data_IF_954292983940
#
_entry.id   IF_954292983940
#
_cell.length_a   1.000
_cell.length_b   1.000
_cell.length_c   1.000
_cell.angle_alpha   90.00
_cell.angle_beta   90.00
_cell.angle_gamma   90.00
#
_symmetry.space_group_name_H-M   'P 1'
#
loop_
_entity.id
_entity.type
_entity.pdbx_description
1 polymer ?
#
# COMPACT_ATOMS: atom_id res chain seq x y z
N UNK A 1 -5.22 -22.55 -1.37
CA UNK A 1 -5.35 -20.79 -1.71
C UNK A 1 -4.30 -20.49 -2.68
N UNK A 2 -5.34 -20.29 -4.03
CA UNK A 2 -4.59 -19.54 -5.35
C UNK A 2 -3.25 -18.60 -4.57
N UNK A 3 -2.19 -18.42 -5.41
CA UNK A 3 -0.87 -17.75 -4.95
C UNK A 3 -0.76 -17.32 -6.07
N UNK A 4 0.04 -15.91 -6.27
CA UNK A 4 0.58 -15.46 -7.81
C UNK A 4 1.13 -15.93 -8.12
N UNK A 5 1.22 -16.46 -9.43
CA UNK A 5 2.51 -17.26 -10.20
C UNK A 5 3.73 -15.74 -10.35
N UNK A 6 5.13 -16.22 -11.40
CA UNK A 6 6.04 -15.71 -11.07
C UNK A 6 5.59 -14.30 -12.04
N UNK A 7 5.02 -14.74 -13.25
CA UNK A 7 4.48 -13.97 -14.34
C UNK A 7 3.29 -12.76 -13.96
N UNK A 8 3.01 -13.80 -12.97
CA UNK A 8 1.50 -12.61 -12.70
C UNK A 8 2.18 -11.23 -11.48
N UNK A 9 3.11 -11.92 -10.63
CA UNK A 9 3.90 -10.85 -9.96
C UNK A 9 5.12 -10.35 -10.64
N UNK A 10 5.75 -10.57 -11.91
CA UNK A 10 6.38 -10.20 -12.68
C UNK A 10 5.49 -8.44 -13.10
N UNK A 11 3.82 -8.83 -13.94
CA UNK A 11 3.69 -8.12 -14.33
C UNK A 11 3.10 -7.23 -13.65
N UNK A 12 2.63 -7.76 -12.42
CA UNK A 12 2.31 -6.52 -11.31
C UNK A 12 3.55 -5.49 -10.86
N UNK A 13 4.65 -5.84 -11.18
CA UNK A 13 5.52 -5.03 -9.98
C UNK A 13 5.85 -4.04 -11.71
N UNK A 14 5.69 -4.62 -12.86
CA UNK A 14 6.21 -3.63 -14.16
C UNK A 14 5.33 -2.41 -14.38
N UNK A 15 3.68 -2.89 -13.41
CA UNK A 15 2.86 -2.20 -13.94
C UNK A 15 2.72 -1.15 -12.45
N UNK A 16 3.37 -1.87 -11.13
CA UNK A 16 4.06 -0.84 -10.13
C UNK A 16 4.61 0.75 -10.33
N UNK A 17 5.67 -0.41 -11.28
CA UNK A 17 6.89 0.48 -11.19
C UNK A 17 6.54 1.67 -12.45
N UNK A 18 5.89 0.95 -13.17
CA UNK A 18 5.13 1.96 -14.73
C UNK A 18 4.14 3.35 -14.27
N UNK A 19 3.53 2.46 -12.91
CA UNK A 19 2.71 3.87 -11.86
C UNK A 19 2.94 4.75 -11.03
N UNK A 20 3.97 4.68 -10.98
CA UNK A 20 5.30 5.44 -9.75
C UNK A 20 5.22 6.57 -10.26
N UNK A 21 5.65 6.44 -12.15
CA UNK A 21 6.61 7.56 -12.88
C UNK A 21 5.59 8.41 -13.46
N UNK A 22 3.80 7.89 -13.29
CA UNK A 22 2.82 9.00 -13.64
C UNK A 22 2.07 9.75 -12.60
N UNK A 23 2.36 9.51 -11.13
CA UNK A 23 1.61 9.73 -9.85
C UNK A 23 1.97 11.23 -9.77
N UNK A 24 0.72 11.90 -9.63
CA UNK A 24 1.39 13.59 -9.32
C UNK A 24 0.52 13.59 -8.04
N UNK A 25 0.55 15.39 -7.58
CA UNK A 25 -0.21 15.56 -6.18
C UNK A 25 -1.34 15.32 -6.55
N UNK A 26 -2.27 15.73 -7.44
CA UNK A 26 -3.95 15.24 -6.89
C UNK A 26 -4.19 13.37 -6.98
N UNK A 27 -3.28 12.14 -7.55
CA UNK A 27 -3.25 11.68 -7.06
C UNK A 27 -2.76 11.11 -5.70
N UNK A 28 -2.36 11.63 -4.83
CA UNK A 28 -2.03 12.03 -3.29
C UNK A 28 -3.22 12.15 -2.74
N UNK A 29 -3.43 13.31 -3.00
CA UNK A 29 -4.72 13.66 -2.23
C UNK A 29 -6.26 12.32 -2.47
N UNK A 30 -6.41 12.34 -3.91
CA UNK A 30 -7.47 11.28 -4.09
C UNK A 30 -6.91 9.68 -3.12
N UNK A 31 -5.37 9.37 -2.90
CA UNK A 31 -5.70 8.41 -1.95
C UNK A 31 -6.15 8.45 -0.75
N UNK A 32 -5.60 9.62 -0.03
CA UNK A 32 -5.92 10.41 0.88
C UNK A 32 -7.35 10.06 1.31
N UNK A 33 -8.05 10.75 0.49
CA UNK A 33 -9.87 11.04 0.79
C UNK A 33 -10.01 9.21 0.63
N UNK A 34 -9.83 8.40 -0.12
CA UNK A 34 -10.52 7.15 -0.75
C UNK A 34 -10.10 6.19 0.26
N UNK A 35 -8.95 6.02 0.64
CA UNK A 35 -8.05 4.37 1.31
C UNK A 35 -9.03 4.35 2.30
N UNK A 36 -8.92 5.61 3.01
CA UNK A 36 -9.63 5.47 4.89
C UNK A 36 -10.57 4.21 5.14
N UNK A 37 -11.35 4.66 4.29
CA UNK A 37 -12.96 3.44 4.28
C UNK A 37 -13.05 1.91 4.64
N UNK A 38 -11.83 2.19 3.04
CA UNK A 38 -11.40 0.74 2.73
C UNK A 38 -10.36 -0.19 4.17
N UNK A 39 -9.74 0.71 4.39
CA UNK A 39 -8.75 0.33 5.22
C UNK A 39 -9.34 -0.32 6.65
N UNK A 40 -10.30 0.64 7.27
CA UNK A 40 -11.34 0.09 8.34
C UNK A 40 -11.76 -1.34 7.63
N UNK A 41 -12.68 -1.30 6.88
CA UNK A 41 -13.09 -2.61 6.38
C UNK A 41 -11.99 -3.65 6.22
N UNK A 42 -10.72 -3.69 5.53
CA UNK A 42 -9.90 -4.65 5.57
C UNK A 42 -9.62 -4.90 6.75
N UNK A 43 -9.42 -3.58 7.76
CA UNK A 43 -8.85 -4.72 9.11
C UNK A 43 -9.59 -5.28 10.23
N UNK A 44 -11.00 -5.17 9.66
CA UNK A 44 -11.86 -6.39 10.28
C UNK A 44 -12.18 -7.10 9.62
N UNK A 45 -11.43 -7.56 8.87
CA UNK A 45 -10.96 -9.52 7.58
C UNK A 45 -11.27 -9.89 9.04
N UNK A 46 -11.42 -11.62 8.56
CA UNK A 46 -11.11 -12.90 9.13
C UNK A 46 -10.07 -13.15 8.73
N UNK A 47 -9.47 -13.05 7.43
CA UNK A 47 -8.72 -13.46 6.63
C UNK A 47 -7.16 -12.89 7.45
N UNK A 48 -6.30 -13.63 8.48
CA UNK A 48 -5.26 -12.87 8.80
C UNK A 48 -4.19 -12.35 7.73
N UNK A 49 -3.51 -12.71 6.85
CA UNK A 49 -3.21 -11.68 5.56
C UNK A 49 -3.57 -10.71 5.06
N UNK A 50 -5.01 -10.23 5.39
CA UNK A 50 -5.89 -9.20 4.98
C UNK A 50 -5.68 -8.44 6.36
N UNK A 51 -5.93 -8.84 7.20
CA UNK A 51 -5.72 -7.85 8.30
C UNK A 51 -3.86 -7.24 8.40
N UNK A 52 -3.34 -7.90 8.67
CA UNK A 52 -1.93 -7.96 7.90
C UNK A 52 -1.16 -6.18 7.57
N UNK A 53 -2.03 -6.88 6.21
CA UNK A 53 -1.32 -6.22 5.12
C UNK A 53 -2.72 -4.69 5.44
N UNK A 54 -3.66 -4.36 5.94
CA UNK A 54 -4.40 -3.60 5.91
C UNK A 54 -3.67 -2.59 7.13
N UNK A 55 -3.16 -3.28 8.09
CA UNK A 55 -2.35 -2.77 9.25
C UNK A 55 -0.89 -2.27 9.29
N UNK A 56 -0.28 -2.89 8.03
CA UNK A 56 1.02 -2.17 7.43
C UNK A 56 0.43 -1.35 6.38
N UNK A 57 -0.73 -0.89 5.68
CA UNK A 57 -1.60 0.10 5.06
C UNK A 57 -1.79 1.36 5.61
N UNK A 58 -2.11 1.03 6.87
CA UNK A 58 -2.18 1.80 7.69
C UNK A 58 -1.33 2.85 8.33
N UNK A 59 -0.34 2.53 8.15
CA UNK A 59 0.78 2.83 8.91
C UNK A 59 1.47 3.71 7.35
N UNK A 60 1.16 3.27 6.02
CA UNK A 60 1.94 3.90 4.86
C UNK A 60 0.54 5.13 4.84
N UNK A 61 -0.35 4.88 5.00
CA UNK A 61 -1.25 5.67 4.96
C UNK A 61 -1.60 7.28 5.91
N UNK A 62 -0.79 6.66 7.55
CA UNK A 62 -0.44 8.08 7.83
C UNK A 62 0.28 8.86 7.93
N UNK A 63 1.78 7.91 7.66
CA UNK A 63 2.89 8.59 7.19
C UNK A 63 3.10 9.64 5.43
N UNK A 64 1.58 9.06 4.81
CA UNK A 64 1.53 9.80 3.61
C UNK A 64 0.59 11.06 4.34
N UNK A 65 -0.26 10.65 5.08
CA UNK A 65 -1.22 11.79 5.56
C UNK A 65 -0.05 13.14 6.57
N UNK A 66 1.06 12.68 7.14
CA UNK A 66 1.93 13.38 7.50
C UNK A 66 2.48 14.35 6.34
N UNK A 67 3.01 13.47 5.60
CA UNK A 67 3.73 14.42 4.76
C UNK A 67 2.85 15.17 4.01
N UNK A 68 1.77 14.73 3.70
CA UNK A 68 0.18 15.71 3.06
C UNK A 68 0.38 17.05 3.82
N UNK A 69 0.90 16.98 5.46
CA UNK A 69 0.12 18.15 6.14
C UNK A 69 1.60 19.00 6.29
N UNK A 70 2.39 18.69 5.66
CA UNK A 70 4.05 19.21 5.84
C UNK A 70 4.83 19.10 7.00
N UNK A 71 4.54 18.09 7.89
CA UNK A 71 4.68 17.42 9.15
C UNK A 71 6.43 16.68 8.60
N UNK A 72 6.53 16.01 7.62
CA UNK A 72 7.60 15.44 7.72
C UNK A 72 7.84 15.36 6.08
N UNK A 73 9.39 15.34 6.22
CA UNK A 73 10.16 15.76 4.69
C UNK A 73 10.10 14.15 3.53
N UNK A 74 10.19 13.61 2.78
CA UNK A 74 10.03 12.07 2.14
C UNK A 74 10.64 12.81 0.82
N UNK A 75 11.55 11.91 -0.06
CA UNK A 75 11.84 11.27 -0.89
C UNK A 75 10.51 11.42 -2.21
N UNK A 76 10.33 12.25 -3.16
CA UNK A 76 9.28 12.06 -4.17
C UNK A 76 8.91 10.30 -4.50
N UNK A 77 9.93 9.80 -4.98
CA UNK A 77 9.79 8.19 -4.89
C UNK A 77 8.99 7.53 -3.65
N UNK A 78 9.49 8.13 -2.60
CA UNK A 78 8.91 7.36 -1.60
C UNK A 78 7.23 7.94 -1.64
N UNK A 79 6.81 8.98 -1.73
CA UNK A 79 5.81 9.41 -1.76
C UNK A 79 4.57 8.73 -2.77
N UNK A 80 5.44 8.77 -4.00
CA UNK A 80 5.10 7.90 -4.87
C UNK A 80 4.71 6.33 -4.78
N UNK A 81 5.50 5.87 -3.93
CA UNK A 81 5.07 4.71 -3.67
C UNK A 81 4.06 4.40 -2.76
N UNK A 82 3.80 4.96 -1.75
CA UNK A 82 2.72 4.87 -1.03
C UNK A 82 1.76 5.23 -1.50
N UNK A 83 1.30 6.46 -2.37
CA UNK A 83 0.14 6.74 -3.00
C UNK A 83 0.23 5.27 -4.46
N UNK A 84 0.39 4.96 -4.76
CA UNK A 84 0.14 3.92 -5.57
C UNK A 84 -0.33 2.96 -5.13
N UNK A 85 0.58 2.22 -3.79
CA UNK A 85 0.00 1.63 -3.16
C UNK A 85 -1.85 1.52 -2.45
N UNK A 86 -1.60 3.04 -2.00
CA UNK A 86 -2.81 2.99 -1.30
C UNK A 86 -4.06 3.36 -2.17
N UNK A 87 -3.85 3.51 -3.57
CA UNK A 87 -4.99 3.92 -4.76
C UNK A 87 -4.92 2.22 -5.19
N UNK A 88 -4.44 1.38 -5.38
CA UNK A 88 -4.70 -0.30 -5.61
C UNK A 88 -5.59 -0.60 -4.74
N UNK A 89 -5.50 -0.31 -3.33
CA UNK A 89 -6.48 -0.80 -2.24
C UNK A 89 -7.82 0.39 -2.35
N UNK A 90 -7.43 1.38 -2.70
CA UNK A 90 -9.09 1.78 -2.79
C UNK A 90 -9.52 1.89 -4.44
N UNK A 91 -8.88 0.82 -5.04
CA UNK A 91 -9.41 0.56 -6.50
C UNK A 91 -10.53 -0.48 -6.32
N UNK A 92 -11.78 -0.95 -6.68
CA UNK A 92 -12.37 -2.47 -6.98
C UNK A 92 -11.51 -2.99 -8.06
N UNK A 93 -10.61 -1.87 -9.33
CA UNK A 93 -10.43 -2.66 -10.37
C UNK A 93 -8.86 -3.01 -10.25
N UNK A 94 -9.09 -5.10 -10.10
CA UNK A 94 -7.89 -5.22 -10.48
C UNK A 94 -7.25 -5.50 -11.75
N UNK A 95 -5.94 -5.68 -11.51
CA UNK A 95 -5.04 -5.01 -12.61
C UNK A 95 -4.65 -6.93 -13.45
N UNK A 96 -5.71 -8.41 -12.46
CA UNK A 96 -5.52 -9.51 -13.00
C UNK A 96 -7.09 -9.67 -13.72
N UNK A 97 -7.26 -10.24 -15.00
CA UNK A 97 -8.56 -10.47 -15.20
C UNK A 97 -9.56 -11.04 -14.45
N UNK A 98 -10.60 -10.69 -14.49
CA UNK A 98 -11.90 -11.68 -13.56
C UNK A 98 -11.93 -12.95 -13.55
N UNK A 99 -11.03 -13.75 -14.01
CA UNK A 99 -10.58 -15.07 -13.99
C UNK A 99 -10.17 -15.27 -12.52
N UNK A 100 -9.79 -14.16 -11.60
CA UNK A 100 -9.36 -14.63 -10.32
C UNK A 100 -10.40 -14.15 -9.04
N UNK A 101 -11.45 -14.10 -9.36
CA UNK A 101 -12.80 -13.50 -8.04
C UNK A 101 -11.54 -13.06 -6.39
N UNK A 102 -10.97 -14.17 -6.54
CA UNK A 102 -10.41 -14.09 -5.32
C UNK A 102 -8.74 -13.09 -5.29
N UNK A 103 -8.48 -12.95 -6.56
CA UNK A 103 -7.20 -12.61 -6.34
C UNK A 103 -6.62 -11.30 -6.15
N UNK A 104 -8.16 -10.23 -5.34
CA UNK A 104 -7.96 -9.03 -5.96
C UNK A 104 -6.68 -8.54 -4.39
N UNK A 105 -7.26 -10.03 -3.47
CA UNK A 105 -6.84 -9.49 -2.33
C UNK A 105 -5.13 -9.43 -2.12
N UNK A 106 -4.58 -10.82 -3.31
CA UNK A 106 -3.37 -11.46 -3.08
C UNK A 106 -2.80 -9.77 -4.63
N UNK A 107 -3.44 -9.70 -5.04
CA UNK A 107 -2.66 -8.28 -5.76
C UNK A 107 -1.88 -6.96 -4.92
N UNK A 108 -3.19 -6.86 -3.79
CA UNK A 108 -3.04 -5.92 -3.20
C UNK A 108 -2.14 -6.56 -1.58
N UNK A 109 -1.65 -7.45 -1.89
CA UNK A 109 -1.02 -7.82 -0.72
C UNK A 109 0.46 -7.42 -1.40
N UNK A 110 0.59 -8.04 -2.67
CA UNK A 110 1.38 -8.35 -3.52
C UNK A 110 2.07 -6.62 -3.57
N UNK A 111 1.13 -5.88 -4.17
CA UNK A 111 1.61 -4.65 -3.93
C UNK A 111 2.23 -3.84 -2.94
N UNK A 112 1.26 -3.76 -1.68
CA UNK A 112 1.75 -3.27 -0.80
C UNK A 112 2.58 -3.70 0.15
N UNK A 113 3.20 -5.10 -0.07
CA UNK A 113 4.60 -6.00 0.42
C UNK A 113 5.87 -5.04 -0.83
N UNK A 114 5.89 -4.89 -2.15
CA UNK A 114 6.26 -4.08 -3.01
C UNK A 114 6.77 -2.94 -2.24
N UNK A 115 5.71 -2.07 -2.28
CA UNK A 115 5.59 -0.70 -1.86
C UNK A 115 6.52 -0.33 -0.30
N UNK A 116 6.07 -1.37 0.46
CA UNK A 116 6.71 -1.70 1.90
C UNK A 116 8.31 -1.84 1.86
N UNK A 117 8.47 -2.72 0.99
CA UNK A 117 10.12 -2.55 1.07
C UNK A 117 10.83 -1.41 0.22
N UNK A 118 10.36 -0.87 -1.04
CA UNK A 118 11.10 0.18 -1.29
C UNK A 118 11.08 2.05 -0.03
N UNK A 119 10.24 1.89 0.27
CA UNK A 119 9.84 2.87 1.84
C UNK A 119 10.00 2.56 3.35
N UNK A 120 10.99 1.40 2.74
CA UNK A 120 11.01 0.37 4.41
C UNK A 120 11.73 1.50 5.91
N UNK A 121 12.92 2.23 5.25
CA UNK A 121 13.70 2.62 6.42
C UNK A 121 12.80 3.75 6.47
N UNK A 122 12.37 5.06 5.69
CA UNK A 122 11.46 6.21 5.76
C UNK A 122 10.25 5.44 7.17
N UNK A 123 9.75 4.05 6.68
CA UNK A 123 8.36 3.64 7.27
C UNK A 123 9.34 3.12 9.00
N UNK A 124 10.25 2.66 9.14
CA UNK A 124 10.94 2.22 10.23
C UNK A 124 10.91 3.80 11.01
N UNK A 125 11.87 4.58 10.76
CA UNK A 125 12.23 5.81 11.20
C UNK A 125 10.85 6.52 11.72
N UNK A 126 9.98 6.59 10.85
CA UNK A 126 8.50 7.12 11.23
C UNK A 126 7.76 6.89 12.16
N UNK A 127 7.39 4.97 11.89
CA UNK A 127 7.20 4.33 13.22
C UNK A 127 7.61 4.48 14.56
N UNK A 128 9.23 4.83 14.63
CA UNK A 128 9.87 4.65 16.05
C UNK A 128 9.44 6.22 16.40
N UNK A 129 9.73 7.37 15.83
CA UNK A 129 9.53 8.46 15.89
C UNK A 129 7.92 8.62 16.50
N UNK A 130 7.01 7.74 16.25
CA UNK A 130 5.32 7.87 17.23
C UNK A 130 5.49 6.66 17.99
N UNK A 131 6.63 5.83 18.66
CA UNK A 131 6.39 5.25 19.19
C UNK A 131 6.09 3.85 19.22
N UNK A 132 5.54 3.29 17.91
CA UNK A 132 5.31 2.14 17.39
C UNK A 132 5.71 0.94 17.38
N UNK A 133 5.60 -0.46 17.82
CA UNK A 133 6.22 -1.47 17.84
C UNK A 133 6.40 -2.01 16.40
N UNK A 134 7.16 -1.87 15.56
CA UNK A 134 6.95 -2.40 14.39
C UNK A 134 6.75 -3.89 13.86
N UNK A 135 6.85 -4.90 15.53
CA UNK A 135 6.36 -6.17 15.52
C UNK A 135 5.03 -6.34 15.12
N UNK A 136 4.47 -5.26 15.98
CA UNK A 136 2.85 -5.05 15.57
C UNK A 136 2.76 -5.07 14.13
N UNK A 137 3.14 -4.42 13.17
CA UNK A 137 3.02 -4.78 12.02
C UNK A 137 3.20 -5.44 10.73
N UNK A 138 4.09 -6.29 11.49
CA UNK A 138 4.62 -7.53 10.90
C UNK A 138 6.51 -7.18 9.68
N UNK A 139 6.68 -5.88 10.70
CA UNK A 139 8.20 -5.09 10.05
C UNK A 139 9.23 -5.57 10.87
#
# INVERSE_FOLDING_TARGET
>A
MPELDEQQQKKLGEKFHGDLEKVSKSDVQRALEKVEPVLRKLGGSTVEKVRVMAKQATLVFEMLKSWWKGEIDLPWKTVAAMTVSLLYLASPIDLLPDFFPLAGYLDDIFIVAVALELVQDELKDFAEKKGLDLKEYGL
#
